data_IF_524553935213
#
_entry.id   IF_524553935213
#
_cell.length_a   1.000
_cell.length_b   1.000
_cell.length_c   1.000
_cell.angle_alpha   90.00
_cell.angle_beta   90.00
_cell.angle_gamma   90.00
#
_symmetry.space_group_name_H-M   'P 1'
#
loop_
_entity.id
_entity.type
_entity.pdbx_description
1 polymer ?
#
# COMPACT_ATOMS: atom_id res chain seq x y z
N UNK A 1 -28.30 -70.72 -46.46
CA UNK A 1 -27.38 -68.94 -46.47
C UNK A 1 -28.33 -68.42 -47.14
N UNK A 2 -29.29 -67.22 -46.40
CA UNK A 2 -30.09 -66.34 -46.77
C UNK A 2 -29.79 -64.57 -47.21
N UNK A 3 -30.06 -64.72 -48.40
CA UNK A 3 -30.59 -63.39 -48.96
C UNK A 3 -29.70 -61.51 -49.05
N UNK A 4 -28.97 -61.07 -49.96
CA UNK A 4 -29.75 -59.86 -49.80
C UNK A 4 -28.85 -58.70 -49.61
N UNK A 5 -28.38 -57.79 -50.17
CA UNK A 5 -28.11 -56.27 -49.85
C UNK A 5 -28.84 -55.52 -50.32
N UNK A 6 -29.01 -54.66 -49.95
CA UNK A 6 -30.40 -53.62 -49.93
C UNK A 6 -30.04 -52.29 -50.46
N UNK A 7 -29.95 -51.66 -51.34
CA UNK A 7 -29.35 -50.03 -51.55
C UNK A 7 -30.47 -49.64 -50.45
N UNK A 8 -29.74 -47.96 -50.21
CA UNK A 8 -30.01 -46.74 -49.71
C UNK A 8 -29.55 -45.88 -50.04
N UNK A 9 -29.61 -44.80 -50.50
CA UNK A 9 -30.38 -43.57 -50.72
C UNK A 9 -29.28 -42.30 -50.31
N UNK A 10 -29.21 -41.46 -50.93
CA UNK A 10 -28.28 -40.14 -50.84
C UNK A 10 -29.37 -39.08 -50.39
N UNK A 11 -28.68 -38.85 -49.03
CA UNK A 11 -29.88 -37.58 -48.93
C UNK A 11 -28.57 -36.34 -48.35
N UNK A 12 -28.29 -35.05 -49.37
CA UNK A 12 -27.71 -34.15 -49.35
C UNK A 12 -28.48 -33.06 -48.10
N UNK A 13 -27.82 -33.22 -47.09
CA UNK A 13 -27.66 -31.70 -46.18
C UNK A 13 -26.89 -30.40 -45.94
N UNK A 14 -28.13 -29.76 -46.69
CA UNK A 14 -27.53 -28.05 -46.99
C UNK A 14 -27.50 -27.52 -45.28
N UNK A 15 -26.39 -27.89 -44.51
CA UNK A 15 -26.06 -27.05 -43.29
C UNK A 15 -25.60 -25.31 -44.00
N UNK A 16 -26.99 -24.19 -43.93
CA UNK A 16 -26.61 -23.03 -44.07
C UNK A 16 -25.78 -22.35 -42.56
N UNK A 17 -24.86 -21.79 -43.51
CA UNK A 17 -23.71 -20.85 -42.08
C UNK A 17 -24.56 -19.58 -42.29
N UNK A 18 -24.88 -19.59 -40.97
CA UNK A 18 -25.13 -18.50 -39.72
C UNK A 18 -23.99 -17.72 -39.74
N UNK A 19 -23.40 -16.70 -40.50
CA UNK A 19 -22.55 -16.12 -39.64
C UNK A 19 -22.89 -14.89 -38.35
N UNK A 20 -22.71 -15.01 -37.50
CA UNK A 20 -23.01 -13.93 -36.60
C UNK A 20 -22.30 -12.93 -36.93
N UNK A 21 -23.46 -11.68 -36.97
CA UNK A 21 -22.74 -10.25 -37.46
C UNK A 21 -22.12 -9.68 -35.84
N UNK A 22 -21.02 -9.82 -35.51
CA UNK A 22 -20.56 -8.95 -34.71
C UNK A 22 -20.50 -7.46 -34.49
N UNK A 23 -21.42 -7.37 -34.13
CA UNK A 23 -21.88 -5.52 -34.26
C UNK A 23 -20.34 -5.36 -33.25
N UNK A 24 -20.09 -4.04 -33.46
CA UNK A 24 -18.59 -3.50 -32.88
C UNK A 24 -19.54 -3.06 -31.28
N UNK A 25 -19.14 -3.49 -30.26
CA UNK A 25 -19.61 -3.04 -28.67
C UNK A 25 -19.04 -1.24 -28.61
N UNK A 26 -20.57 -0.71 -28.70
CA UNK A 26 -19.90 0.60 -28.84
C UNK A 26 -19.75 1.33 -27.09
N UNK A 27 -18.25 2.01 -27.02
CA UNK A 27 -18.10 2.04 -25.72
C UNK A 27 -18.39 2.51 -24.67
N UNK A 28 -19.09 1.87 -23.53
CA UNK A 28 -19.73 2.06 -22.42
C UNK A 28 -18.78 2.42 -21.58
N UNK A 29 -17.56 3.23 -21.79
CA UNK A 29 -16.84 3.95 -21.04
C UNK A 29 -16.44 5.19 -20.95
N UNK A 30 -16.88 5.53 -22.62
CA UNK A 30 -16.50 6.97 -22.57
C UNK A 30 -17.80 8.45 -21.59
N UNK A 31 -18.86 7.73 -21.29
CA UNK A 31 -19.67 8.24 -21.37
C UNK A 31 -19.41 9.30 -19.95
N UNK A 32 -18.43 7.91 -19.00
CA UNK A 32 -18.35 8.62 -17.31
C UNK A 32 -17.88 9.26 -17.07
N UNK A 33 -16.93 9.71 -17.82
CA UNK A 33 -15.43 10.81 -17.57
C UNK A 33 -15.83 12.12 -18.57
N UNK A 34 -17.29 11.70 -19.03
CA UNK A 34 -17.66 13.13 -20.26
C UNK A 34 -17.97 14.39 -18.89
N UNK A 35 -18.47 14.09 -17.68
CA UNK A 35 -19.51 15.03 -17.16
C UNK A 35 -18.16 15.77 -16.33
N UNK A 36 -16.73 15.66 -16.07
CA UNK A 36 -16.19 16.80 -15.48
C UNK A 36 -15.13 17.36 -16.48
N UNK A 37 -14.94 18.52 -15.76
CA UNK A 37 -14.32 19.91 -16.62
C UNK A 37 -13.36 19.39 -17.48
N UNK A 38 -12.81 20.11 -18.53
CA UNK A 38 -11.41 20.31 -19.11
C UNK A 38 -10.40 21.27 -18.11
N UNK A 39 -8.99 20.17 -18.04
CA UNK A 39 -8.13 20.91 -17.44
C UNK A 39 -7.90 22.15 -18.32
N UNK A 40 -7.49 23.11 -17.54
CA UNK A 40 -6.90 24.53 -18.10
C UNK A 40 -5.66 24.67 -17.44
N UNK A 41 -5.14 25.51 -18.54
CA UNK A 41 -3.34 25.69 -18.05
C UNK A 41 -3.50 27.25 -17.09
N UNK A 42 -2.85 26.91 -16.18
CA UNK A 42 -2.44 27.95 -14.78
C UNK A 42 -3.67 28.67 -14.40
N UNK A 43 -4.82 27.54 -14.60
CA UNK A 43 -5.85 27.78 -13.50
C UNK A 43 -5.29 26.93 -12.22
N UNK A 44 -5.87 26.99 -10.83
CA UNK A 44 -5.57 26.75 -10.03
C UNK A 44 -6.92 25.57 -9.81
N UNK A 45 -6.46 24.76 -8.97
CA UNK A 45 -7.26 23.38 -8.48
C UNK A 45 -6.96 22.74 -7.28
N UNK A 46 -8.10 22.70 -6.22
CA UNK A 46 -7.66 22.32 -4.80
C UNK A 46 -7.64 20.70 -5.23
N UNK A 47 -7.07 20.43 -3.84
CA UNK A 47 -7.33 18.91 -3.64
C UNK A 47 -8.88 18.08 -3.77
N UNK A 48 -8.85 17.24 -4.13
CA UNK A 48 -10.01 16.61 -5.04
C UNK A 48 -10.69 16.67 -5.84
N UNK A 49 -10.01 17.96 -6.87
CA UNK A 49 -11.34 18.45 -7.78
C UNK A 49 -10.34 17.39 -9.25
N UNK A 50 -11.64 17.02 -9.67
CA UNK A 50 -11.26 16.06 -11.09
C UNK A 50 -11.36 16.91 -11.99
N UNK A 51 -10.49 16.62 -13.23
CA UNK A 51 -10.29 17.10 -14.53
C UNK A 51 -10.33 16.33 -15.83
N UNK A 52 -10.80 16.46 -17.01
CA UNK A 52 -10.44 15.88 -18.18
C UNK A 52 -9.30 15.95 -19.05
N UNK A 53 -8.37 15.55 -19.42
CA UNK A 53 -6.79 16.42 -19.83
C UNK A 53 -7.00 15.75 -21.20
N UNK A 54 -6.07 16.62 -22.34
CA UNK A 54 -5.70 16.18 -23.58
C UNK A 54 -5.47 14.63 -24.34
N UNK A 55 -5.46 14.31 -23.56
CA UNK A 55 -5.14 12.77 -23.40
C UNK A 55 -6.06 11.72 -24.00
N UNK A 56 -7.46 12.25 -23.18
CA UNK A 56 -8.19 11.58 -23.27
C UNK A 56 -9.03 11.02 -22.04
N UNK A 57 -7.93 10.43 -20.76
CA UNK A 57 -7.95 10.68 -19.16
C UNK A 57 -8.93 11.37 -18.11
N UNK A 58 -9.14 11.34 -16.86
CA UNK A 58 -9.74 12.13 -16.35
C UNK A 58 -8.30 12.05 -15.13
N UNK A 59 -7.66 13.10 -14.65
CA UNK A 59 -7.20 12.73 -13.03
C UNK A 59 -7.56 13.73 -12.24
N UNK A 60 -7.33 13.64 -11.13
CA UNK A 60 -7.74 14.32 -9.93
C UNK A 60 -6.98 15.02 -9.38
N UNK A 61 -6.88 15.86 -8.58
CA UNK A 61 -5.64 16.85 -8.18
C UNK A 61 -5.53 16.39 -6.65
N UNK A 62 -4.01 15.31 -6.04
CA UNK A 62 -4.11 14.88 -4.98
C UNK A 62 -3.04 16.28 -3.62
N UNK A 63 -3.42 17.09 -4.71
CA UNK A 63 -2.52 18.71 -3.93
C UNK A 63 -3.26 19.78 -4.47
N UNK A 64 -3.18 20.62 -3.84
CA UNK A 64 -3.55 21.97 -4.26
C UNK A 64 -2.53 22.58 -5.37
N UNK A 65 -2.91 22.73 -6.62
CA UNK A 65 -2.17 22.70 -7.95
C UNK A 65 -2.70 23.81 -8.21
N UNK A 66 -1.71 24.92 -8.29
CA UNK A 66 -1.55 26.22 -9.02
C UNK A 66 -1.67 26.27 -10.48
N UNK A 67 -2.46 25.05 -11.25
CA UNK A 67 -2.47 25.08 -12.62
C UNK A 67 -1.47 24.04 -13.87
N UNK A 68 -0.49 23.42 -12.76
CA UNK A 68 0.53 22.68 -13.09
C UNK A 68 0.00 21.41 -14.05
N UNK A 69 0.00 20.69 -15.40
CA UNK A 69 0.00 19.49 -16.45
C UNK A 69 -0.15 18.60 -15.31
N UNK A 70 -1.23 17.76 -15.24
CA UNK A 70 -1.56 16.24 -15.58
C UNK A 70 -0.77 14.98 -15.68
N UNK A 71 0.05 15.25 -16.92
CA UNK A 71 0.86 14.49 -17.30
C UNK A 71 2.32 14.47 -16.78
N UNK A 72 2.56 15.76 -16.92
CA UNK A 72 4.11 16.22 -16.61
C UNK A 72 4.42 16.41 -15.29
N UNK A 73 3.60 16.51 -14.09
CA UNK A 73 3.62 16.55 -12.84
C UNK A 73 2.64 15.65 -12.09
N UNK A 74 3.12 14.40 -11.80
CA UNK A 74 2.28 13.41 -11.16
C UNK A 74 2.15 13.64 -9.60
N UNK A 75 3.01 14.62 -9.10
CA UNK A 75 3.08 15.35 -7.90
C UNK A 75 1.45 15.96 -7.24
N UNK A 76 0.74 16.24 -8.29
CA UNK A 76 -0.38 17.37 -8.22
C UNK A 76 -1.26 16.25 -8.85
N UNK A 77 -1.22 15.34 -9.53
CA UNK A 77 -2.21 15.25 -10.71
C UNK A 77 -1.81 13.26 -10.52
N UNK A 78 -3.26 12.61 -10.37
CA UNK A 78 -3.17 11.02 -10.68
C UNK A 78 -4.46 10.20 -11.59
N UNK A 79 -4.31 9.56 -12.27
CA UNK A 79 -5.24 9.14 -13.54
C UNK A 79 -6.22 8.58 -12.89
N UNK A 80 -7.82 9.68 -12.51
CA UNK A 80 -9.10 8.92 -12.33
C UNK A 80 -9.80 8.02 -13.34
N UNK A 81 -10.12 6.81 -12.80
CA UNK A 81 -10.91 6.19 -13.65
C UNK A 81 -12.58 6.80 -13.36
N UNK A 82 -13.50 6.95 -14.37
CA UNK A 82 -14.49 7.41 -14.36
C UNK A 82 -16.22 6.69 -14.21
N UNK A 83 -15.49 5.45 -14.04
CA UNK A 83 -16.59 4.10 -14.32
C UNK A 83 -17.57 3.98 -12.52
N UNK A 84 -17.82 5.14 -12.19
CA UNK A 84 -17.88 5.47 -10.78
C UNK A 84 -16.64 4.37 -9.43
N UNK A 85 -16.09 3.75 -10.43
CA UNK A 85 -14.92 3.28 -9.30
C UNK A 85 -13.97 4.92 -9.39
N UNK A 86 -13.88 4.89 -8.30
CA UNK A 86 -12.62 6.46 -8.54
C UNK A 86 -11.73 6.06 -9.26
N UNK A 87 -10.69 7.01 -9.03
CA UNK A 87 -9.34 6.68 -9.00
C UNK A 87 -9.00 5.79 -8.02
N UNK A 88 -7.79 4.55 -7.89
CA UNK A 88 -7.59 3.59 -7.41
C UNK A 88 -7.63 3.76 -5.46
N UNK A 89 -8.69 4.79 -5.35
CA UNK A 89 -8.77 4.66 -4.09
C UNK A 89 -9.57 3.06 -3.68
N UNK A 90 -9.90 2.45 -4.45
CA UNK A 90 -10.58 1.79 -5.34
C UNK A 90 -10.23 0.24 -4.32
N UNK A 91 -9.67 0.00 -3.81
CA UNK A 91 -9.54 -1.27 -3.32
C UNK A 91 -9.05 -1.73 -1.90
N UNK A 92 -8.72 0.01 -1.45
CA UNK A 92 -8.09 -0.43 0.07
C UNK A 92 -9.37 -0.70 0.95
N UNK A 93 -8.70 -1.85 1.60
CA UNK A 93 -9.88 -2.00 3.12
C UNK A 93 -10.21 -1.68 3.83
N UNK A 94 -9.67 -0.19 4.15
CA UNK A 94 -9.50 0.67 5.04
C UNK A 94 -9.89 1.82 4.63
N UNK A 95 -11.30 2.31 5.12
CA UNK A 95 -12.05 3.72 4.87
C UNK A 95 -10.82 5.24 5.20
N UNK A 96 -10.72 5.97 4.59
CA UNK A 96 -10.10 7.34 5.44
C UNK A 96 -11.03 7.53 6.74
N UNK A 97 -12.43 7.32 6.71
CA UNK A 97 -13.46 7.10 8.35
C UNK A 97 -11.99 6.26 9.26
N UNK A 98 -12.31 4.51 8.40
CA UNK A 98 -11.55 4.15 9.78
C UNK A 98 -10.58 4.62 10.28
N UNK A 99 -9.36 4.92 9.10
CA UNK A 99 -7.82 5.44 9.16
C UNK A 99 -8.00 6.77 10.55
N UNK A 100 -8.79 7.49 10.63
CA UNK A 100 -9.08 8.72 11.13
C UNK A 100 -9.76 7.78 12.67
N UNK A 101 -10.05 6.93 12.96
CA UNK A 101 -10.80 6.00 13.59
C UNK A 101 -9.92 5.55 14.79
N UNK A 102 -8.79 4.85 14.10
CA UNK A 102 -7.56 4.34 14.08
C UNK A 102 -6.49 5.45 14.80
N UNK A 103 -6.72 6.27 14.02
CA UNK A 103 -5.55 7.23 14.75
C UNK A 103 -5.93 8.72 15.15
N UNK A 104 -6.75 9.15 16.01
CA UNK A 104 -7.24 10.34 16.33
C UNK A 104 -6.58 11.61 16.77
N UNK A 105 -5.20 10.69 17.61
CA UNK A 105 -3.94 12.29 17.79
C UNK A 105 -2.99 12.32 16.74
N UNK A 106 -3.14 11.69 16.10
CA UNK A 106 -1.83 11.58 14.82
C UNK A 106 -1.27 13.00 14.51
N UNK A 107 -0.09 12.82 14.28
CA UNK A 107 0.63 13.72 13.51
C UNK A 107 -0.14 14.31 12.09
N UNK A 108 -0.79 15.95 11.70
CA UNK A 108 -0.93 16.15 10.38
C UNK A 108 0.17 15.52 9.22
N UNK A 109 1.04 15.07 9.48
CA UNK A 109 2.35 14.49 8.70
C UNK A 109 1.55 13.69 7.88
N UNK A 110 1.10 12.26 9.00
CA UNK A 110 0.86 11.48 8.82
C UNK A 110 -0.76 11.00 7.90
N UNK A 111 -0.40 11.11 6.26
CA UNK A 111 -2.13 11.67 5.72
C UNK A 111 -2.56 10.54 5.05
N UNK A 112 -3.97 9.96 5.25
CA UNK A 112 -4.53 9.15 4.15
C UNK A 112 -3.88 8.87 2.96
N UNK A 113 -4.01 10.08 2.36
CA UNK A 113 -3.78 9.93 1.51
C UNK A 113 -2.41 9.68 0.72
N UNK A 114 -1.39 9.74 1.75
CA UNK A 114 0.08 9.75 1.84
C UNK A 114 0.29 8.35 1.66
N UNK A 115 -0.59 7.41 2.35
CA UNK A 115 -0.69 6.00 2.28
C UNK A 115 -1.63 5.55 1.49
N UNK A 116 -2.55 5.92 0.37
CA UNK A 116 -2.87 5.22 -0.23
C UNK A 116 -2.01 5.25 -1.59
N UNK A 117 -1.20 6.59 -1.79
CA UNK A 117 -0.73 6.88 -3.11
C UNK A 117 1.08 6.24 -2.96
N UNK A 118 1.05 5.55 -1.48
CA UNK A 118 2.46 4.46 -0.94
C UNK A 118 1.63 3.22 -1.75
N UNK A 119 0.36 2.39 -1.92
CA UNK A 119 0.14 1.08 -1.50
C UNK A 119 0.42 0.97 -2.83
N UNK A 120 0.40 1.44 -4.24
CA UNK A 120 1.27 1.08 -5.81
C UNK A 120 2.35 0.54 -5.65
N UNK A 121 3.39 1.18 -4.71
CA UNK A 121 4.78 0.55 -4.52
C UNK A 121 4.60 -1.42 -4.31
N UNK A 122 3.41 -1.84 -3.64
CA UNK A 122 3.31 -3.27 -3.08
C UNK A 122 1.91 -3.50 -3.36
N UNK A 123 1.29 -4.02 -4.48
CA UNK A 123 0.02 -4.32 -5.38
C UNK A 123 -0.87 -5.39 -4.26
N UNK A 124 0.31 -6.25 -4.15
CA UNK A 124 -0.09 -7.52 -3.09
C UNK A 124 -0.58 -7.35 -1.70
N UNK A 125 0.37 -6.20 -1.49
CA UNK A 125 -0.11 -5.78 0.65
C UNK A 125 -1.60 -4.88 0.60
N UNK A 126 -2.56 -5.92 1.71
CA UNK A 126 -4.02 -5.84 1.78
C UNK A 126 -4.90 -6.15 0.41
N UNK A 127 -4.66 -6.35 -0.04
CA UNK A 127 -4.71 -6.87 -1.65
C UNK A 127 -4.95 -8.75 -1.91
N UNK A 128 -4.04 -9.44 -0.98
CA UNK A 128 -3.76 -10.76 -1.11
C UNK A 128 -4.92 -11.86 -0.13
N UNK A 129 -5.52 -12.85 -0.80
CA UNK A 129 -6.57 -13.85 -0.34
C UNK A 129 -7.78 -13.34 -0.43
N UNK A 130 -8.94 -13.67 1.13
CA UNK A 130 -9.72 -13.44 1.21
C UNK A 130 -9.79 -11.85 2.04
N UNK A 131 -11.22 -11.48 2.03
CA UNK A 131 -11.45 -10.04 2.36
C UNK A 131 -11.41 -9.92 4.20
N UNK A 132 -11.53 -11.14 4.46
CA UNK A 132 -10.60 -11.51 6.08
C UNK A 132 -9.42 -11.47 6.34
N UNK A 133 -8.70 -11.71 5.43
CA UNK A 133 -7.09 -11.71 5.20
C UNK A 133 -7.01 -10.71 4.97
N UNK A 134 -7.23 -9.70 4.13
CA UNK A 134 -6.72 -8.49 3.54
C UNK A 134 -6.39 -7.45 4.46
N UNK A 135 -8.10 -7.92 5.49
CA UNK A 135 -8.58 -6.84 7.00
C UNK A 135 -7.80 -7.30 7.83
N UNK A 136 -7.34 -8.21 7.87
CA UNK A 136 -6.12 -8.29 8.98
C UNK A 136 -5.06 -8.02 8.62
N UNK A 137 -4.13 -8.25 7.60
CA UNK A 137 -3.16 -7.73 7.08
C UNK A 137 -3.09 -6.08 7.43
N UNK A 138 -4.16 -5.25 7.04
CA UNK A 138 -3.85 -3.85 7.03
C UNK A 138 -3.89 -3.86 8.31
N UNK A 139 -4.93 -4.57 9.41
CA UNK A 139 -5.00 -4.29 10.69
C UNK A 139 -3.75 -4.34 11.27
N UNK A 140 -3.17 -5.17 11.23
CA UNK A 140 -1.69 -5.96 11.51
C UNK A 140 -0.38 -5.03 11.13
N UNK A 141 -0.66 -4.16 10.01
CA UNK A 141 0.43 -3.11 9.42
C UNK A 141 -0.10 -1.92 10.73
N UNK A 142 -1.32 -2.01 10.71
CA UNK A 142 -1.40 -0.23 10.94
C UNK A 142 -1.23 -0.18 12.56
N UNK A 143 -1.70 -1.58 13.86
CA UNK A 143 -1.33 -1.86 14.58
C UNK A 143 0.13 -1.80 15.10
N UNK A 144 1.31 -2.21 14.55
CA UNK A 144 2.59 -2.23 14.50
C UNK A 144 3.11 -0.45 14.38
N UNK A 145 2.25 -0.21 13.30
CA UNK A 145 2.72 1.40 13.01
C UNK A 145 2.31 2.24 14.21
N UNK A 146 1.14 2.01 14.69
CA UNK A 146 0.72 2.74 15.81
C UNK A 146 1.31 2.44 17.19
N UNK A 147 2.15 1.47 16.95
CA UNK A 147 3.24 0.88 18.50
C UNK A 147 4.46 1.51 18.18
N UNK A 148 5.02 1.58 17.13
CA UNK A 148 6.33 2.09 16.72
C UNK A 148 6.35 3.77 16.68
N UNK A 149 4.96 4.68 16.44
CA UNK A 149 5.21 5.92 16.42
C UNK A 149 4.41 6.38 17.57
N UNK A 150 3.25 5.85 18.80
CA UNK A 150 2.72 6.29 19.57
C UNK A 150 1.37 6.46 19.34
N UNK A 151 0.61 5.91 17.58
CA UNK A 151 -0.53 6.18 17.39
C UNK A 151 -0.55 7.35 16.57
N UNK A 152 0.74 7.45 15.59
CA UNK A 152 1.61 8.44 14.99
C UNK A 152 1.15 9.77 15.47
N UNK A 153 1.45 9.89 16.52
CA UNK A 153 2.25 11.08 16.68
C UNK A 153 3.49 11.84 16.78
N UNK A 154 4.04 10.36 17.11
CA UNK A 154 5.88 11.06 16.61
C UNK A 154 6.40 10.46 14.85
N UNK A 155 6.64 11.29 14.03
CA UNK A 155 7.18 11.13 12.80
C UNK A 155 8.86 10.58 13.36
N UNK A 156 9.97 11.24 13.98
CA UNK A 156 11.13 10.84 14.08
C UNK A 156 11.26 10.50 15.78
N UNK A 157 12.46 9.48 15.90
CA UNK A 157 13.11 8.89 17.24
C UNK A 157 12.91 9.78 18.13
N UNK A 158 12.63 9.61 19.29
CA UNK A 158 12.20 10.59 20.40
C UNK A 158 13.71 11.13 21.49
N UNK A 159 14.69 9.42 21.39
CA UNK A 159 15.72 9.96 21.74
C UNK A 159 16.70 10.23 20.89
N UNK A 160 16.67 11.91 21.34
CA UNK A 160 17.61 12.33 20.27
C UNK A 160 19.61 11.70 20.92
N UNK A 161 19.83 11.32 21.99
CA UNK A 161 20.97 10.95 21.90
C UNK A 161 21.39 9.59 21.41
N UNK A 162 20.52 8.87 21.03
CA UNK A 162 20.66 7.46 20.20
C UNK A 162 21.11 8.40 18.48
N UNK A 163 20.74 8.98 18.53
CA UNK A 163 21.08 9.21 17.10
C UNK A 163 22.17 9.08 16.37
N UNK A 164 23.22 9.50 16.82
CA UNK A 164 24.77 8.87 16.13
C UNK A 164 24.86 7.44 16.15
N UNK A 165 23.81 6.36 16.96
CA UNK A 165 24.16 5.30 17.20
C UNK A 165 23.78 4.38 15.56
N UNK A 166 23.14 4.69 14.92
CA UNK A 166 22.67 4.05 13.76
C UNK A 166 23.52 4.17 12.16
N UNK A 167 24.78 4.56 12.30
CA UNK A 167 25.60 4.42 11.72
C UNK A 167 26.60 3.17 11.66
N UNK A 168 26.38 2.65 10.58
CA UNK A 168 27.13 1.42 10.48
C UNK A 168 28.72 0.95 9.94
N UNK A 169 29.52 1.63 10.11
CA UNK A 169 30.73 1.98 9.42
C UNK A 169 31.78 0.94 8.90
N UNK A 170 31.23 -0.12 9.36
CA UNK A 170 31.50 -1.36 8.70
C UNK A 170 30.89 -1.58 6.93
N UNK A 171 29.81 -0.81 6.46
CA UNK A 171 29.03 -0.77 5.54
C UNK A 171 30.52 -0.12 4.38
N UNK A 172 30.31 -0.36 3.14
CA UNK A 172 31.12 -0.12 2.41
C UNK A 172 31.18 1.30 1.52
N UNK A 173 29.38 1.93 2.17
CA UNK A 173 29.15 3.08 1.43
C UNK A 173 29.08 4.15 2.41
N UNK A 174 29.47 3.42 3.67
CA UNK A 174 29.24 4.54 5.47
C UNK A 174 27.98 5.16 5.27
N UNK A 175 28.55 6.46 5.54
CA UNK A 175 27.05 7.26 6.20
C UNK A 175 27.38 8.78 5.84
N UNK A 176 26.93 8.92 4.26
CA UNK A 176 27.29 10.28 3.47
C UNK A 176 26.05 11.73 3.85
N UNK A 177 25.06 11.10 4.25
CA UNK A 177 23.88 12.15 4.96
C UNK A 177 24.61 12.57 6.32
N UNK A 178 25.53 11.55 6.81
CA UNK A 178 25.95 12.13 8.50
C UNK A 178 25.76 10.86 9.51
N UNK A 179 27.14 10.64 10.78
CA UNK A 179 26.87 9.84 11.32
C UNK A 179 25.65 9.77 11.69
N UNK A 180 25.12 11.23 12.32
CA UNK A 180 23.42 11.06 12.97
C UNK A 180 22.52 11.27 12.45
N UNK A 181 22.64 11.23 11.07
CA UNK A 181 21.49 11.25 10.10
C UNK A 181 20.61 9.78 9.69
N UNK A 182 20.86 8.84 10.59
CA UNK A 182 19.92 7.46 10.13
C UNK A 182 19.32 6.99 11.54
N UNK A 183 18.84 7.59 12.33
CA UNK A 183 17.60 7.32 12.88
C UNK A 183 16.35 7.27 12.73
N UNK A 184 15.42 6.56 13.69
CA UNK A 184 13.88 6.11 13.35
C UNK A 184 13.25 7.36 12.87
N UNK A 185 12.61 6.72 11.56
CA UNK A 185 11.75 8.17 11.03
C UNK A 185 10.65 7.24 10.45
N UNK A 186 9.27 8.00 10.17
CA UNK A 186 8.54 7.33 9.80
C UNK A 186 7.23 6.12 10.21
N UNK A 187 6.54 5.88 10.15
CA UNK A 187 5.37 4.54 10.52
C UNK A 187 6.03 3.37 11.20
N UNK A 188 6.92 3.03 10.76
CA UNK A 188 7.74 1.53 11.20
C UNK A 188 9.15 1.87 11.84
N UNK A 189 9.46 3.31 12.10
CA UNK A 189 10.97 4.29 12.38
C UNK A 189 12.23 3.57 12.15
N UNK A 190 12.15 3.70 10.58
CA UNK A 190 12.95 3.05 9.76
C UNK A 190 14.47 3.84 10.54
N UNK A 191 15.52 2.91 10.79
CA UNK A 191 17.19 3.24 11.43
C UNK A 191 17.92 2.93 10.58
N UNK A 192 18.98 2.97 10.83
CA UNK A 192 20.53 2.50 10.38
C UNK A 192 20.47 2.88 8.53
N UNK A 193 21.65 3.49 8.27
CA UNK A 193 22.27 3.46 7.17
C UNK A 193 21.84 2.58 5.80
N UNK A 194 22.29 1.13 6.38
CA UNK A 194 21.93 -0.33 5.63
C UNK A 194 20.50 -0.09 5.06
N UNK A 195 19.59 0.13 6.36
CA UNK A 195 18.34 0.00 5.94
C UNK A 195 17.40 0.95 4.67
N UNK A 196 17.84 2.42 5.04
CA UNK A 196 17.90 3.60 4.56
C UNK A 196 18.47 3.53 2.86
N UNK A 197 19.64 2.66 2.57
CA UNK A 197 19.94 2.18 1.04
C UNK A 197 19.43 1.22 0.64
N UNK A 198 18.68 0.06 1.48
CA UNK A 198 18.10 -1.32 1.06
C UNK A 198 16.87 -0.32 0.95
N UNK A 199 16.12 0.44 1.36
CA UNK A 199 14.99 0.76 1.06
C UNK A 199 14.89 1.42 -0.12
N UNK A 200 15.57 2.63 -0.32
CA UNK A 200 16.15 3.88 -1.41
C UNK A 200 16.32 3.06 -3.00
N UNK A 201 16.81 1.57 -2.58
CA UNK A 201 17.50 0.85 -3.65
C UNK A 201 15.91 0.46 -4.27
N UNK A 202 15.03 -0.43 -3.26
CA UNK A 202 13.52 -0.62 -4.12
C UNK A 202 12.89 0.16 -4.22
N UNK A 203 13.10 1.16 -3.57
CA UNK A 203 11.61 2.73 -3.97
C UNK A 203 12.31 3.59 -4.99
N UNK A 204 13.45 3.59 -5.53
CA UNK A 204 13.78 4.22 -6.47
C UNK A 204 14.37 5.50 -5.78
N UNK A 205 14.21 5.72 -4.46
CA UNK A 205 14.66 6.86 -3.62
C UNK A 205 16.05 7.13 -3.33
N UNK A 206 16.85 8.24 -3.14
CA UNK A 206 17.73 8.07 -2.40
C UNK A 206 17.62 8.56 -0.86
N UNK A 207 17.50 7.13 -0.34
CA UNK A 207 17.37 7.89 1.26
C UNK A 207 18.82 7.41 1.82
N UNK A 208 20.03 6.77 1.48
CA UNK A 208 20.95 7.02 2.20
C UNK A 208 21.41 8.31 1.81
N UNK A 209 21.66 9.15 0.72
CA UNK A 209 21.76 10.17 0.63
C UNK A 209 20.79 11.38 1.09
N UNK A 210 19.80 11.18 1.39
CA UNK A 210 18.67 11.85 1.48
C UNK A 210 17.68 11.14 2.69
N UNK A 211 18.18 10.69 3.97
CA UNK A 211 17.41 10.29 4.59
C UNK A 211 15.92 11.06 5.44
N UNK A 212 16.26 11.91 5.35
CA UNK A 212 14.99 13.24 6.03
C UNK A 212 13.72 13.10 4.96
N UNK A 213 13.45 12.79 3.91
CA UNK A 213 12.88 12.45 2.73
C UNK A 213 11.89 11.58 3.76
N UNK A 214 11.76 10.92 4.58
CA UNK A 214 10.73 10.14 5.20
C UNK A 214 10.30 10.89 6.23
N UNK A 215 10.80 11.72 6.93
CA UNK A 215 10.28 12.73 7.75
C UNK A 215 9.38 14.13 7.29
N UNK A 216 9.39 14.44 5.77
CA UNK A 216 9.75 15.50 5.36
C UNK A 216 8.62 15.19 4.31
N UNK A 217 8.26 14.17 3.71
CA UNK A 217 7.21 13.72 2.76
C UNK A 217 6.28 12.25 2.74
N UNK A 218 4.92 12.32 3.21
CA UNK A 218 4.15 11.53 3.88
C UNK A 218 4.53 9.86 3.17
N UNK A 219 4.20 9.93 1.31
CA UNK A 219 3.98 8.95 0.78
C UNK A 219 5.26 8.49 0.67
N UNK A 220 6.69 8.83 1.00
CA UNK A 220 7.84 8.26 1.15
C UNK A 220 7.55 7.69 2.82
N UNK A 221 7.03 8.11 3.56
CA UNK A 221 7.48 7.68 4.94
C UNK A 221 6.54 6.36 4.70
N UNK A 222 5.11 6.34 4.25
CA UNK A 222 4.52 4.83 4.06
C UNK A 222 4.83 4.11 3.22
N UNK A 223 5.81 4.46 2.17
CA UNK A 223 6.39 3.23 0.98
C UNK A 223 7.64 2.95 1.87
N UNK A 224 8.74 3.46 2.92
CA UNK A 224 9.56 2.11 3.42
C UNK A 224 9.11 1.50 4.80
N UNK A 225 7.60 2.11 5.15
CA UNK A 225 7.25 1.21 6.42
C UNK A 225 6.25 -0.01 5.57
N UNK A 226 5.82 -0.07 4.10
CA UNK A 226 5.33 -0.74 3.10
C UNK A 226 6.98 -1.84 2.70
N UNK A 227 7.93 -0.91 2.57
CA UNK A 227 9.15 -1.68 2.02
C UNK A 227 9.73 -2.73 3.20
N UNK A 228 9.28 -2.68 4.23
CA UNK A 228 9.58 -3.24 5.13
C UNK A 228 8.94 -4.48 5.75
N UNK A 229 7.44 -3.94 5.70
CA UNK A 229 6.38 -5.11 5.96
C UNK A 229 6.45 -6.02 4.88
N UNK A 230 6.58 -6.23 3.46
CA UNK A 230 6.76 -6.78 2.11
C UNK A 230 8.00 -7.59 2.15
N UNK A 231 8.80 -6.75 2.29
CA UNK A 231 10.37 -8.08 1.87
C UNK A 231 11.25 -8.15 3.38
N UNK A 232 10.83 -7.50 4.51
CA UNK A 232 12.00 -7.73 5.09
C UNK A 232 11.61 -8.67 6.67
N UNK A 233 12.58 -9.38 6.55
CA UNK A 233 11.75 -10.76 7.86
C UNK A 233 12.82 -10.22 9.26
N UNK A 234 13.51 -9.10 9.44
CA UNK A 234 14.19 -8.76 10.55
C UNK A 234 14.43 -9.66 11.56
N UNK A 235 14.60 -9.92 12.58
CA UNK A 235 14.83 -11.13 13.47
C UNK A 235 13.98 -12.54 13.19
N UNK A 236 12.84 -12.31 12.54
CA UNK A 236 11.92 -13.31 12.89
C UNK A 236 12.55 -14.10 10.76
N UNK A 237 11.69 -15.25 10.85
CA UNK A 237 12.01 -16.11 9.22
C UNK A 237 10.91 -15.54 8.42
N UNK A 238 10.10 -14.64 8.46
CA UNK A 238 9.09 -14.17 7.29
C UNK A 238 8.90 -13.05 6.96
N UNK A 239 8.24 -12.24 6.15
CA UNK A 239 7.74 -11.22 6.07
C UNK A 239 6.50 -11.17 6.72
N UNK A 240 6.24 -10.21 7.75
CA UNK A 240 4.87 -9.33 7.75
C UNK A 240 3.91 -9.88 7.16
N UNK A 241 4.01 -9.54 5.60
CA UNK A 241 3.08 -9.63 4.63
C UNK A 241 2.84 -11.47 4.80
N UNK A 242 3.68 -12.27 4.87
CA UNK A 242 3.67 -13.69 4.46
C UNK A 242 3.10 -14.39 5.48
N UNK A 243 3.74 -13.18 6.73
CA UNK A 243 2.78 -13.80 8.03
C UNK A 243 1.09 -13.86 8.22
N UNK A 244 0.73 -12.81 7.78
CA UNK A 244 -0.73 -12.66 7.74
C UNK A 244 -1.25 -13.36 6.50
N UNK A 245 -0.73 -12.96 5.10
CA UNK A 245 -1.21 -14.00 4.13
C UNK A 245 -1.34 -14.94 4.50
N UNK A 246 -0.19 -16.01 4.63
CA UNK A 246 -0.27 -17.38 5.00
C UNK A 246 -0.90 -17.79 6.18
N UNK A 247 -1.63 -17.29 6.65
CA UNK A 247 -2.34 -17.42 8.36
C UNK A 247 -0.99 -18.14 9.37
N UNK A 248 0.09 -17.60 9.16
CA UNK A 248 1.37 -17.66 10.68
C UNK A 248 0.88 -16.52 11.61
N UNK A 249 -0.21 -16.00 11.78
CA UNK A 249 -0.63 -14.95 12.86
C UNK A 249 -0.04 -14.11 12.86
N UNK A 250 -0.86 -12.94 14.02
CA UNK A 250 -0.11 -11.60 14.32
C UNK A 250 1.32 -11.60 14.93
N UNK A 251 1.70 -12.54 15.92
CA UNK A 251 2.96 -12.82 16.49
C UNK A 251 4.15 -12.85 15.61
N UNK A 252 3.98 -13.54 14.57
CA UNK A 252 5.36 -13.38 13.85
C UNK A 252 5.33 -12.19 12.80
N UNK A 253 4.03 -11.08 12.84
CA UNK A 253 5.01 -9.77 12.61
C UNK A 253 5.38 -8.99 13.39
N UNK A 254 5.05 -9.18 15.08
CA UNK A 254 6.05 -8.60 16.34
C UNK A 254 7.27 -9.15 15.96
N UNK A 255 7.54 -10.52 15.71
CA UNK A 255 8.94 -11.20 16.06
C UNK A 255 9.69 -10.38 14.81
N UNK A 256 8.92 -10.18 13.62
CA UNK A 256 9.92 -9.88 12.21
C UNK A 256 10.10 -7.85 12.24
N UNK A 257 9.89 -7.43 13.18
CA UNK A 257 9.71 -5.93 13.62
C UNK A 257 10.47 -5.99 14.85
N UNK A 258 10.33 -6.22 15.69
CA UNK A 258 11.22 -6.48 17.18
C UNK A 258 11.63 -7.80 18.01
N UNK A 259 11.18 -9.03 17.02
CA UNK A 259 11.24 -9.56 18.40
C UNK A 259 12.59 -10.10 18.80
N UNK A 260 13.94 -9.72 18.70
CA UNK A 260 15.25 -10.11 18.97
C UNK A 260 15.15 -9.43 20.88
N UNK A 261 14.01 -8.64 20.86
CA UNK A 261 13.94 -7.54 22.42
C UNK A 261 12.55 -7.79 22.70
N UNK A 262 11.39 -7.95 22.20
CA UNK A 262 10.10 -8.21 22.62
C UNK A 262 9.87 -9.96 22.87
N UNK A 263 9.73 -10.85 22.05
CA UNK A 263 9.09 -11.81 21.89
C UNK A 263 9.89 -12.88 22.67
N UNK A 264 9.06 -14.10 23.18
CA UNK A 264 10.00 -15.00 24.10
C UNK A 264 10.05 -14.54 25.79
N UNK A 265 9.27 -13.73 25.73
CA UNK A 265 8.86 -13.48 27.02
C UNK A 265 9.86 -12.43 27.68
N UNK A 266 10.60 -11.84 26.98
CA UNK A 266 11.65 -10.70 26.88
C UNK A 266 10.45 -9.40 27.12
N UNK A 267 9.66 -8.89 26.31
CA UNK A 267 9.14 -7.82 27.11
C UNK A 267 7.87 -8.38 26.50
N UNK A 268 6.67 -8.67 27.32
CA UNK A 268 5.21 -9.15 27.65
C UNK A 268 4.43 -7.81 27.52
N UNK A 269 4.95 -7.09 28.13
CA UNK A 269 3.91 -5.91 27.95
C UNK A 269 4.20 -5.12 26.69
N UNK A 270 4.95 -5.13 26.37
CA UNK A 270 5.00 -4.54 24.84
C UNK A 270 4.68 -5.82 23.74
N UNK A 271 4.59 -6.39 23.57
CA UNK A 271 3.73 -7.30 22.75
C UNK A 271 2.22 -7.68 23.11
N UNK A 272 2.17 -7.04 24.15
CA UNK A 272 0.59 -6.95 24.46
C UNK A 272 -0.03 -5.55 24.16
N UNK A 273 0.88 -4.59 24.20
CA UNK A 273 0.14 -3.20 23.73
C UNK A 273 -0.27 -3.42 22.05
N UNK A 274 0.77 -4.28 21.48
CA UNK A 274 0.83 -4.26 20.30
C UNK A 274 -0.56 -5.16 19.41
N UNK A 275 -0.86 -6.05 20.38
CA UNK A 275 -1.66 -7.21 20.49
C UNK A 275 -3.27 -6.33 20.83
N UNK A 276 -3.47 -5.54 21.76
CA UNK A 276 -4.33 -4.62 22.14
C UNK A 276 -4.69 -3.75 20.69
N UNK A 277 -4.14 -3.06 20.37
CA UNK A 277 -3.85 -2.10 18.99
C UNK A 277 -4.81 -2.88 17.85
N UNK A 278 -4.16 -4.23 17.66
CA UNK A 278 -4.21 -5.27 16.17
C UNK A 278 -5.88 -5.56 17.02
N UNK A 279 -6.20 -6.36 17.71
CA UNK A 279 -7.59 -6.49 18.33
C UNK A 279 -8.83 -5.46 17.86
N UNK A 280 -7.82 -3.94 18.47
CA UNK A 280 -9.29 -2.99 18.32
C UNK A 280 -9.26 -2.41 17.05
N UNK A 281 -7.87 -2.63 15.89
CA UNK A 281 -8.08 -1.90 14.48
C UNK A 281 -8.78 -3.21 13.62
N UNK A 282 -8.28 -4.53 14.00
CA UNK A 282 -9.81 -5.84 13.47
C UNK A 282 -11.14 -5.60 13.42
N UNK A 283 -11.14 -4.71 14.64
CA UNK A 283 -12.78 -4.51 15.59
C UNK A 283 -12.97 -3.03 14.48
N UNK A 284 -12.29 -2.56 14.47
CA UNK A 284 -12.61 -1.12 13.76
C UNK A 284 -13.49 -1.43 11.58
N UNK A 285 -12.62 -2.67 11.56
CA UNK A 285 -12.47 -2.84 10.35
C UNK A 285 -13.37 -4.46 10.10
N UNK A 286 -14.33 -4.36 10.99
CA UNK A 286 -15.19 -5.57 11.27
C UNK A 286 -14.54 -7.19 10.77
N UNK A 287 -13.45 -7.53 11.15
CA UNK A 287 -12.93 -8.58 10.60
C UNK A 287 -12.29 -9.57 12.08
N UNK A 288 -12.17 -10.77 12.55
CA UNK A 288 -11.63 -11.41 13.18
C UNK A 288 -9.80 -11.01 13.41
N UNK A 289 -9.44 -11.42 14.39
CA UNK A 289 -7.69 -11.51 14.62
C UNK A 289 -7.29 -12.75 13.68
N UNK A 290 -7.83 -13.75 13.96
CA UNK A 290 -7.26 -15.29 13.43
C UNK A 290 -6.25 -15.88 14.86
N UNK A 291 -5.52 -16.56 14.29
CA UNK A 291 -5.02 -17.16 15.17
C UNK A 291 -3.44 -16.74 15.93
N UNK A 292 -2.57 -17.61 17.03
CA UNK A 292 -1.39 -17.02 17.08
C UNK A 292 -0.93 -15.45 17.28
N UNK A 293 -1.69 -15.09 17.84
CA UNK A 293 -1.27 -13.70 18.39
C UNK A 293 -0.23 -13.41 19.23
N UNK A 294 0.87 -14.01 19.66
CA UNK A 294 1.93 -13.54 20.67
C UNK A 294 2.81 -14.19 19.89
N UNK A 295 4.09 -13.55 20.39
CA UNK A 295 5.29 -14.28 20.44
C UNK A 295 5.72 -14.15 21.85
#
# INVERSE_FOLDING_TARGET
MSRRRIAAVLTALVLGSLTPVVLPAAGASAASCSSYPNWVAGKSYVTGNIVRYTDGKAYIAEHDNPGYDPVISTWFWEPYACDGSGTPVGNFVVSEAQFNQMFPSRNSFYTYSGLTAALSAYPGFANTGSDTTKKQEAAAFLANVSHETGGLVYIVEQNTANYPTYCDWSQSYGCPAGQSAYYGRGPLQISWNFNYKAAGDALGIDLLGNPWLVQNDSAVAWKTALWYWNTQSGPGSMTPHNAMVNGAGFGQTIRSINGSIECDGKSPAQVQSRVDAYTRFTSILGTSTGANLYC
#
